data_IF_914549157397
#
_entry.id   IF_914549157397
#
_cell.length_a   1.000
_cell.length_b   1.000
_cell.length_c   1.000
_cell.angle_alpha   90.00
_cell.angle_beta   90.00
_cell.angle_gamma   90.00
#
_symmetry.space_group_name_H-M   'P 1'
#
loop_
_entity.id
_entity.type
_entity.pdbx_description
1 polymer ?
#
# COMPACT_ATOMS: atom_id res chain seq x y z
N UNK A 1 -3.66 21.52 -16.90
CA UNK A 1 -2.63 22.43 -17.44
C UNK A 1 -1.57 22.06 -17.32
N UNK A 2 -0.76 23.30 -17.36
CA UNK A 2 0.86 22.80 -18.13
C UNK A 2 0.86 21.88 -19.41
N UNK A 3 0.34 21.61 -20.36
CA UNK A 3 0.82 21.26 -21.05
C UNK A 3 1.95 21.46 -22.22
N UNK A 4 2.23 22.79 -22.26
CA UNK A 4 3.62 23.33 -23.16
C UNK A 4 4.60 23.21 -22.23
N UNK A 5 4.70 23.16 -21.19
CA UNK A 5 5.79 23.15 -19.80
C UNK A 5 6.30 21.40 -19.91
N UNK A 6 4.95 20.28 -20.18
CA UNK A 6 5.27 18.90 -20.32
C UNK A 6 5.96 18.61 -21.89
N UNK A 7 5.41 19.53 -22.72
CA UNK A 7 6.06 19.30 -23.97
C UNK A 7 7.73 19.61 -23.69
N UNK A 8 7.56 20.85 -23.32
CA UNK A 8 9.38 20.82 -23.40
C UNK A 8 10.18 20.04 -22.37
N UNK A 9 9.41 19.87 -21.13
CA UNK A 9 9.94 18.30 -20.72
C UNK A 9 10.65 17.16 -21.32
N UNK A 10 9.36 16.86 -21.92
CA UNK A 10 9.80 15.53 -22.58
C UNK A 10 10.44 15.28 -23.82
N UNK A 11 10.71 16.56 -24.27
CA UNK A 11 11.88 16.61 -25.45
C UNK A 11 13.13 16.23 -24.96
N UNK A 12 13.27 16.11 -23.61
CA UNK A 12 15.00 15.49 -23.08
C UNK A 12 14.93 14.29 -23.10
N UNK A 13 13.41 13.52 -23.53
CA UNK A 13 13.28 12.03 -23.12
C UNK A 13 13.02 11.51 -24.78
N UNK A 14 14.17 12.02 -25.49
CA UNK A 14 14.02 10.84 -26.77
C UNK A 14 13.59 9.36 -26.70
N UNK A 15 13.47 8.90 -28.01
CA UNK A 15 13.41 7.63 -28.14
C UNK A 15 14.43 6.63 -27.56
N UNK A 16 15.61 7.13 -28.11
CA UNK A 16 16.96 6.90 -27.92
C UNK A 16 17.59 7.00 -26.22
N UNK A 17 16.67 7.60 -25.89
CA UNK A 17 17.31 8.46 -24.47
C UNK A 17 16.87 7.52 -23.91
N UNK A 18 15.19 7.09 -23.86
CA UNK A 18 14.12 6.71 -23.38
C UNK A 18 14.73 5.16 -22.94
N UNK A 19 15.03 4.33 -24.45
CA UNK A 19 15.33 2.94 -24.94
C UNK A 19 17.08 2.85 -23.95
N UNK A 20 17.89 3.21 -23.86
CA UNK A 20 18.57 3.54 -23.40
C UNK A 20 18.25 3.05 -21.87
N UNK A 21 17.84 4.17 -21.20
CA UNK A 21 17.64 3.85 -19.69
C UNK A 21 17.16 2.56 -19.70
N UNK A 22 15.78 2.48 -19.86
CA UNK A 22 14.74 1.22 -19.92
C UNK A 22 15.68 -0.07 -20.40
N UNK A 23 16.49 -0.25 -21.03
CA UNK A 23 17.27 -1.03 -21.32
C UNK A 23 16.22 -2.30 -22.99
N UNK A 24 15.62 -1.33 -23.39
CA UNK A 24 14.33 -2.09 -24.58
C UNK A 24 14.78 -1.51 -25.73
N UNK A 25 14.64 -2.19 -27.24
CA UNK A 25 14.45 -1.35 -28.08
C UNK A 25 13.87 0.05 -28.34
N UNK A 26 14.36 0.76 -29.20
CA UNK A 26 13.76 1.72 -29.69
C UNK A 26 12.12 1.65 -30.25
N UNK A 27 12.41 0.58 -31.11
CA UNK A 27 11.46 0.31 -32.20
C UNK A 27 9.74 -0.23 -31.33
N UNK A 28 10.64 -1.03 -30.07
CA UNK A 28 9.73 -1.64 -29.19
C UNK A 28 9.13 -0.79 -28.39
N UNK A 29 9.73 0.59 -28.19
CA UNK A 29 9.11 1.83 -27.16
C UNK A 29 8.48 2.05 -27.86
N UNK A 30 8.40 2.54 -29.05
CA UNK A 30 7.76 3.51 -30.45
C UNK A 30 6.36 2.61 -30.19
N UNK A 31 6.50 1.40 -30.87
CA UNK A 31 5.38 0.61 -31.19
C UNK A 31 4.40 0.88 -29.67
N UNK A 32 4.64 0.39 -28.53
CA UNK A 32 4.25 0.35 -27.47
C UNK A 32 3.38 1.76 -27.28
N UNK A 33 3.79 2.42 -27.31
CA UNK A 33 3.12 4.08 -27.36
C UNK A 33 2.09 4.17 -28.33
N UNK A 34 2.44 4.01 -29.72
CA UNK A 34 1.21 3.54 -30.58
C UNK A 34 0.02 2.69 -30.53
N UNK A 35 0.79 1.57 -29.99
CA UNK A 35 -0.82 0.05 -29.90
C UNK A 35 -1.53 1.40 -29.01
N UNK A 36 -0.56 1.84 -27.19
CA UNK A 36 -1.61 2.42 -26.23
C UNK A 36 -2.31 3.37 -27.45
N UNK A 37 -1.50 4.32 -27.83
CA UNK A 37 -2.46 5.66 -27.77
C UNK A 37 -3.71 5.43 -28.70
N UNK A 38 -3.55 4.39 -30.22
CA UNK A 38 -4.36 4.36 -31.28
C UNK A 38 -5.78 3.50 -30.51
N UNK A 39 -5.56 2.43 -30.03
CA UNK A 39 -6.60 1.89 -29.17
C UNK A 39 -7.53 2.27 -28.24
N UNK A 40 -8.07 3.67 -28.12
CA UNK A 40 -8.83 4.00 -27.50
C UNK A 40 -10.42 3.58 -27.15
N UNK A 41 -10.82 3.05 -25.92
CA UNK A 41 -10.10 3.59 -24.80
C UNK A 41 -9.26 2.69 -24.02
N UNK A 42 -8.13 3.41 -23.71
CA UNK A 42 -7.21 2.54 -23.05
C UNK A 42 -6.97 2.79 -21.68
N UNK A 43 -6.19 1.45 -20.98
CA UNK A 43 -6.04 1.53 -19.69
C UNK A 43 -4.75 1.43 -19.08
N UNK A 44 -3.93 2.02 -18.47
CA UNK A 44 -2.57 1.30 -17.70
C UNK A 44 -2.98 1.12 -16.54
N UNK A 45 -2.94 -0.33 -15.58
CA UNK A 45 -3.19 -0.89 -14.69
C UNK A 45 -2.31 -1.08 -14.14
N UNK A 46 -1.11 -0.07 -13.26
CA UNK A 46 -0.09 -0.01 -12.34
C UNK A 46 0.33 -1.05 -11.50
N UNK A 47 -0.64 -1.83 -10.97
CA UNK A 47 -1.16 -2.49 -10.16
C UNK A 47 -0.57 -1.95 -8.53
N UNK A 48 -0.89 -2.68 -7.65
CA UNK A 48 -0.20 -2.29 -6.62
C UNK A 48 1.49 -2.66 -5.48
N UNK A 49 2.32 -1.65 -5.08
CA UNK A 49 3.58 -1.84 -4.96
C UNK A 49 4.49 -2.24 -5.99
N UNK A 50 3.82 -2.41 -7.43
CA UNK A 50 4.82 -2.94 -8.49
C UNK A 50 5.93 -1.71 -8.76
N UNK A 51 5.64 -0.65 -8.96
CA UNK A 51 6.18 0.32 -9.00
C UNK A 51 6.44 1.60 -8.38
N UNK A 52 5.81 1.48 -7.43
CA UNK A 52 5.59 2.78 -6.18
C UNK A 52 6.57 2.03 -4.82
N UNK A 53 7.18 1.08 -5.06
CA UNK A 53 8.23 0.63 -3.84
C UNK A 53 9.36 0.56 -4.55
N UNK A 54 10.00 2.06 -5.13
CA UNK A 54 11.12 2.40 -5.70
C UNK A 54 11.17 3.58 -5.71
N UNK A 55 12.38 4.26 -5.42
CA UNK A 55 12.31 5.86 -5.28
C UNK A 55 11.81 7.38 -6.54
N UNK A 56 11.83 6.08 -7.84
CA UNK A 56 10.81 6.60 -8.84
C UNK A 56 9.45 6.47 -8.85
N UNK A 57 9.14 6.15 -8.09
CA UNK A 57 7.60 5.25 -8.08
C UNK A 57 6.83 6.66 -7.89
N UNK A 58 6.88 6.92 -7.17
CA UNK A 58 5.96 8.93 -7.34
C UNK A 58 6.09 9.32 -8.27
N UNK A 59 7.16 9.48 -9.15
CA UNK A 59 7.52 10.03 -10.77
C UNK A 59 7.17 9.25 -11.56
N UNK A 60 6.86 7.73 -11.75
CA UNK A 60 6.39 6.79 -12.43
C UNK A 60 4.87 6.44 -12.84
N UNK A 61 4.51 6.80 -11.15
CA UNK A 61 2.93 6.61 -11.52
C UNK A 61 2.38 8.19 -11.97
N UNK A 62 3.03 9.23 -11.68
CA UNK A 62 2.63 10.50 -12.46
C UNK A 62 2.64 10.39 -13.94
N UNK A 63 3.47 9.76 -14.48
CA UNK A 63 3.82 9.73 -15.72
C UNK A 63 2.80 8.93 -16.17
N UNK A 64 2.35 7.43 -15.73
CA UNK A 64 1.08 7.04 -16.12
C UNK A 64 -0.01 7.75 -15.93
N UNK A 65 -0.45 8.09 -14.90
CA UNK A 65 -1.60 9.31 -14.88
C UNK A 65 -1.72 10.48 -15.98
N UNK A 66 -0.12 10.65 -16.73
CA UNK A 66 -0.16 11.66 -17.33
C UNK A 66 -0.74 11.34 -18.93
N UNK A 67 0.29 10.21 -19.20
CA UNK A 67 -0.25 9.25 -20.04
C UNK A 67 -2.02 9.45 -20.69
N UNK A 68 -2.46 8.50 -19.47
CA UNK A 68 -4.10 8.50 -19.31
C UNK A 68 -4.99 9.99 -19.75
N UNK A 69 -4.40 10.82 -19.34
CA UNK A 69 -4.98 12.36 -19.24
C UNK A 69 -4.68 12.68 -20.64
N UNK A 70 -3.77 12.34 -21.12
CA UNK A 70 -3.54 12.94 -22.52
C UNK A 70 -3.87 12.20 -23.79
N UNK A 71 -4.23 11.32 -23.79
CA UNK A 71 -5.15 9.86 -24.58
C UNK A 71 -6.66 9.97 -24.25
N UNK A 72 -6.89 11.06 -23.12
CA UNK A 72 -8.30 11.18 -23.05
C UNK A 72 -9.58 9.72 -22.54
N UNK A 73 -8.23 9.02 -21.95
CA UNK A 73 -9.02 7.80 -21.47
C UNK A 73 -9.52 8.20 -19.69
N UNK A 74 -9.72 9.23 -19.08
CA UNK A 74 -10.11 9.29 -17.55
C UNK A 74 -11.62 9.62 -17.86
N UNK A 75 -11.72 8.70 -16.54
CA UNK A 75 -13.03 8.80 -16.51
C UNK A 75 -14.20 8.52 -17.39
N UNK A 76 -13.84 7.33 -18.15
CA UNK A 76 -14.16 6.69 -19.17
C UNK A 76 -14.93 4.80 -19.17
N UNK A 77 -15.37 4.19 -19.97
CA UNK A 77 -15.19 3.04 -19.67
C UNK A 77 -14.09 2.65 -20.79
N UNK A 78 -13.19 1.27 -19.75
CA UNK A 78 -12.39 0.54 -20.66
C UNK A 78 -11.04 1.58 -20.37
N UNK A 79 -11.21 2.77 -20.17
CA UNK A 79 -10.52 3.70 -19.39
C UNK A 79 -10.34 3.41 -18.09
N UNK A 80 -9.58 4.63 -17.34
CA UNK A 80 -9.27 4.96 -15.74
C UNK A 80 -10.33 5.26 -15.28
N UNK A 81 -11.22 4.69 -14.23
CA UNK A 81 -12.90 5.25 -13.32
C UNK A 81 -12.30 5.50 -12.43
N UNK A 82 -13.35 6.14 -12.02
CA UNK A 82 -13.44 6.71 -10.57
C UNK A 82 -14.70 6.02 -9.96
N UNK A 83 -14.28 4.80 -9.22
CA UNK A 83 -15.49 4.29 -8.68
C UNK A 83 -16.39 5.52 -7.48
N UNK A 84 -17.44 4.69 -7.29
CA UNK A 84 -18.54 5.93 -6.50
C UNK A 84 -18.12 5.64 -5.50
N UNK A 85 -19.03 6.18 -4.37
CA UNK A 85 -18.58 6.18 -2.82
C UNK A 85 -19.51 6.00 -2.01
N UNK A 86 -19.22 4.71 -1.08
CA UNK A 86 -20.64 5.25 -0.29
C UNK A 86 -20.48 5.91 0.79
N UNK A 87 -21.32 6.68 1.14
CA UNK A 87 -21.56 7.98 2.09
C UNK A 87 -21.54 6.97 3.72
N UNK A 88 -20.42 7.41 4.07
CA UNK A 88 -20.37 6.51 5.62
C UNK A 88 -20.14 7.97 6.42
N UNK A 89 -20.66 7.86 8.02
CA UNK A 89 -20.33 8.30 9.13
C UNK A 89 -18.94 8.21 8.97
N UNK A 90 -17.78 8.91 9.47
CA UNK A 90 -16.93 8.91 10.23
C UNK A 90 -16.66 8.42 11.84
N UNK A 91 -15.93 7.54 12.22
CA UNK A 91 -15.90 7.16 12.86
C UNK A 91 -14.46 7.81 14.13
N UNK A 92 -13.73 8.62 13.04
CA UNK A 92 -12.38 9.21 13.15
C UNK A 92 -13.15 10.97 14.07
N UNK A 93 -12.04 10.97 15.26
CA UNK A 93 -12.26 12.38 16.15
C UNK A 93 -11.01 13.26 15.93
N UNK A 94 -11.11 14.17 14.69
CA UNK A 94 -9.81 14.83 13.68
C UNK A 94 -10.11 16.07 14.97
N UNK A 95 -11.19 16.85 15.47
CA UNK A 95 -11.52 17.61 16.41
C UNK A 95 -10.43 17.53 17.81
N UNK A 96 -10.13 16.15 18.58
CA UNK A 96 -9.59 15.85 19.40
C UNK A 96 -7.97 15.96 19.35
N UNK A 97 -7.43 15.76 18.45
CA UNK A 97 -6.29 15.98 17.76
C UNK A 97 -5.62 17.20 17.34
N UNK A 98 -5.12 18.01 18.14
CA UNK A 98 -4.87 19.14 17.53
C UNK A 98 -2.94 19.21 17.11
N UNK A 99 -2.26 18.31 17.44
CA UNK A 99 -0.99 18.45 16.49
C UNK A 99 -1.29 17.26 15.79
N UNK A 100 -0.09 17.57 15.05
CA UNK A 100 0.49 16.96 13.33
C UNK A 100 1.44 15.99 13.50
N UNK A 101 1.23 15.10 12.52
CA UNK A 101 1.47 13.50 13.15
C UNK A 101 3.26 13.39 12.56
N UNK A 102 4.28 12.42 13.27
CA UNK A 102 5.59 12.52 12.62
C UNK A 102 5.40 12.49 11.38
N UNK A 103 6.58 12.99 11.14
CA UNK A 103 6.73 13.23 9.17
C UNK A 103 5.87 13.93 8.50
N UNK A 104 4.91 14.96 9.67
CA UNK A 104 4.47 15.93 8.52
C UNK A 104 4.80 17.07 7.98
N UNK A 105 6.21 17.79 8.61
CA UNK A 105 7.07 18.46 8.28
C UNK A 105 8.33 18.75 6.87
N UNK A 106 8.61 16.89 6.66
CA UNK A 106 8.97 16.20 5.98
C UNK A 106 8.63 15.57 4.62
N UNK A 107 7.51 15.22 4.72
CA UNK A 107 6.77 14.49 3.31
C UNK A 107 5.72 15.04 3.21
N UNK A 108 5.61 15.92 2.04
CA UNK A 108 4.50 16.28 1.39
C UNK A 108 3.08 15.18 1.85
N UNK A 109 3.06 14.46 1.47
CA UNK A 109 1.99 13.37 1.57
C UNK A 109 1.80 13.17 2.36
N UNK A 110 1.88 13.23 3.63
CA UNK A 110 2.03 13.16 4.41
C UNK A 110 1.16 14.37 5.30
N UNK A 111 1.28 15.60 5.14
CA UNK A 111 0.74 16.96 5.08
C UNK A 111 -0.50 17.10 4.16
N UNK A 112 -0.72 16.32 3.30
CA UNK A 112 -1.45 16.60 2.42
C UNK A 112 -1.49 17.11 1.25
N UNK A 113 -1.93 16.65 0.12
CA UNK A 113 -1.94 17.40 -1.68
C UNK A 113 -3.43 17.98 -1.46
N UNK A 114 -3.18 19.17 -1.26
CA UNK A 114 -4.49 19.84 -1.48
C UNK A 114 -5.65 19.78 0.07
N UNK A 115 -6.96 19.46 -0.60
CA UNK A 115 -7.41 19.27 0.52
C UNK A 115 -7.98 18.02 1.94
N UNK A 116 -6.89 17.09 1.41
CA UNK A 116 -6.90 15.74 1.56
C UNK A 116 -5.86 15.69 2.92
N UNK A 117 -6.21 15.75 3.93
CA UNK A 117 -5.45 15.60 5.01
C UNK A 117 -5.25 14.20 5.21
N UNK A 118 -4.02 13.73 4.94
CA UNK A 118 -3.33 12.46 5.17
C UNK A 118 -3.13 12.05 7.29
N UNK A 119 -4.33 11.83 7.73
CA UNK A 119 -4.40 11.53 9.06
C UNK A 119 -3.47 10.44 9.78
N UNK A 120 -2.36 10.21 9.41
CA UNK A 120 -1.11 9.31 9.49
C UNK A 120 -0.02 9.74 9.70
N UNK A 121 0.79 9.08 10.28
CA UNK A 121 2.45 9.46 10.78
C UNK A 121 3.24 8.66 9.59
N UNK A 122 4.21 8.86 9.37
CA UNK A 122 5.39 8.40 8.39
C UNK A 122 5.72 7.17 9.54
N UNK A 123 5.93 6.34 9.03
CA UNK A 123 6.10 5.20 9.54
C UNK A 123 7.71 4.82 10.15
N UNK A 124 8.75 5.14 9.27
CA UNK A 124 9.53 5.00 9.44
C UNK A 124 10.62 6.05 9.79
N UNK A 125 9.43 7.61 10.68
CA UNK A 125 9.61 8.95 11.25
C UNK A 125 9.24 8.07 12.71
N UNK A 126 8.46 7.33 12.87
CA UNK A 126 7.61 6.39 13.83
C UNK A 126 8.55 5.66 14.54
N UNK A 127 9.16 4.86 13.86
CA UNK A 127 10.32 4.44 14.52
C UNK A 127 11.66 4.99 14.70
N UNK A 128 12.21 5.88 14.10
CA UNK A 128 13.20 6.83 14.61
C UNK A 128 12.98 7.37 16.06
N UNK A 129 11.75 8.32 16.17
CA UNK A 129 11.22 8.20 17.46
C UNK A 129 11.17 7.45 18.41
N UNK A 130 10.83 6.30 18.29
CA UNK A 130 10.59 5.24 19.36
C UNK A 130 11.94 4.39 19.73
N UNK A 131 13.21 4.82 18.57
CA UNK A 131 14.82 4.33 18.93
C UNK A 131 15.20 5.61 19.30
N UNK A 132 15.38 6.58 19.21
CA UNK A 132 15.74 7.79 19.47
C UNK A 132 15.72 8.75 20.03
N UNK A 133 14.70 8.87 20.82
CA UNK A 133 13.66 9.66 21.31
C UNK A 133 13.31 11.43 20.69
N UNK A 134 13.88 11.19 19.01
CA UNK A 134 14.04 12.38 18.72
C UNK A 134 12.77 12.62 17.23
N UNK A 135 11.36 13.56 17.31
CA UNK A 135 11.76 14.86 18.04
C UNK A 135 11.23 14.43 19.31
N UNK A 136 10.49 13.68 19.75
CA UNK A 136 10.24 13.07 21.03
C UNK A 136 10.34 11.87 21.31
N UNK A 137 10.20 11.30 22.25
CA UNK A 137 10.03 9.63 22.33
C UNK A 137 8.49 9.54 22.35
N UNK A 138 8.87 8.45 21.65
CA UNK A 138 7.35 7.20 21.62
C UNK A 138 7.73 6.32 22.89
N UNK A 139 6.95 6.38 23.85
CA UNK A 139 7.10 5.29 24.95
C UNK A 139 5.91 3.94 24.49
N UNK A 140 5.11 4.05 23.98
CA UNK A 140 4.32 3.22 23.96
C UNK A 140 3.65 2.59 22.37
N UNK A 141 3.66 1.74 21.86
CA UNK A 141 2.95 1.10 20.56
C UNK A 141 2.43 0.48 20.69
N UNK A 142 0.97 0.28 19.95
CA UNK A 142 0.21 -0.98 19.90
C UNK A 142 -0.21 -1.12 18.04
N UNK A 143 0.38 -2.35 17.91
CA UNK A 143 0.28 -3.06 16.83
C UNK A 143 -0.97 -4.01 16.59
N UNK A 144 -1.79 -3.60 15.86
CA UNK A 144 -2.83 -4.54 15.08
C UNK A 144 -3.12 -5.22 13.69
N UNK A 145 -2.45 -6.56 14.03
CA UNK A 145 -3.07 -7.04 12.47
C UNK A 145 -1.54 -7.05 11.98
N UNK A 146 -0.50 -6.32 12.31
CA UNK A 146 0.86 -6.58 11.60
C UNK A 146 2.01 -6.92 11.96
N UNK A 147 3.20 -7.40 11.38
CA UNK A 147 4.08 -7.58 11.43
C UNK A 147 5.47 -7.21 11.42
N UNK A 148 5.44 -5.84 11.43
CA UNK A 148 6.55 -4.74 11.12
C UNK A 148 8.06 -5.61 11.31
N UNK A 149 8.43 -6.10 12.29
CA UNK A 149 9.23 -7.02 11.99
C UNK A 149 10.20 -7.55 10.75
N UNK A 150 9.14 -8.61 10.51
CA UNK A 150 9.20 -8.93 9.05
C UNK A 150 8.91 -8.15 7.76
N UNK A 151 7.84 -7.39 7.58
CA UNK A 151 7.26 -6.58 6.70
C UNK A 151 7.48 -5.18 6.23
N UNK A 152 8.62 -4.39 7.40
CA UNK A 152 9.41 -2.86 6.99
C UNK A 152 11.18 -3.78 6.54
N UNK A 153 11.69 -3.03 5.57
CA UNK A 153 12.70 -2.77 5.43
C UNK A 153 13.74 -2.49 6.69
N UNK A 154 14.71 -3.29 6.40
CA UNK A 154 15.85 -2.94 7.61
C UNK A 154 15.18 -3.41 8.91
N UNK A 155 15.08 -4.63 9.23
CA UNK A 155 14.24 -5.27 10.22
C UNK A 155 15.07 -5.02 11.45
N UNK A 156 16.44 -4.98 11.60
CA UNK A 156 17.28 -5.15 12.80
C UNK A 156 16.83 -3.66 13.26
N UNK A 157 16.60 -2.32 13.10
CA UNK A 157 16.00 -1.43 12.73
C UNK A 157 14.70 -1.17 13.67
N UNK A 158 13.87 -1.82 13.21
CA UNK A 158 12.47 -2.28 13.61
C UNK A 158 12.76 -2.79 15.19
N UNK A 159 13.11 -3.73 15.07
CA UNK A 159 13.51 -4.51 15.98
C UNK A 159 14.05 -3.50 17.35
N UNK A 160 15.27 -2.91 16.95
CA UNK A 160 15.74 -1.79 18.22
C UNK A 160 14.83 -0.66 18.64
N UNK A 161 13.95 -0.51 17.46
CA UNK A 161 12.98 0.73 17.75
C UNK A 161 11.71 -0.46 18.94
N UNK A 162 11.37 -1.12 18.41
CA UNK A 162 10.31 -2.16 19.34
C UNK A 162 10.92 -2.11 20.77
N UNK A 163 12.03 -2.63 20.69
CA UNK A 163 12.54 -3.31 22.17
C UNK A 163 12.94 -1.61 23.02
N UNK A 164 12.95 -0.49 22.90
CA UNK A 164 13.08 0.47 23.87
C UNK A 164 11.61 1.05 23.63
N UNK A 165 10.59 0.60 23.75
CA UNK A 165 9.66 0.84 23.54
C UNK A 165 9.24 0.56 25.91
N UNK A 166 8.24 1.72 26.38
CA UNK A 166 8.26 1.23 27.57
C UNK A 166 7.17 0.45 27.72
N UNK A 167 6.29 0.50 26.71
CA UNK A 167 5.02 -0.51 25.97
C UNK A 167 4.62 -0.72 24.94
N UNK A 168 5.25 -2.14 24.28
CA UNK A 168 4.37 -2.90 23.55
C UNK A 168 3.24 -3.90 23.44
N UNK A 169 2.03 -3.39 22.62
CA UNK A 169 1.00 -4.44 23.00
C UNK A 169 0.55 -4.74 21.28
N UNK A 170 0.77 -6.07 21.00
CA UNK A 170 0.12 -6.67 19.87
C UNK A 170 -0.99 -7.37 19.80
N UNK A 171 -1.82 -7.24 18.85
CA UNK A 171 -3.04 -7.99 18.83
C UNK A 171 -2.96 -8.57 17.80
N UNK A 172 -3.10 -9.98 17.46
CA UNK A 172 -2.73 -10.70 16.36
C UNK A 172 -3.32 -12.05 16.71
N UNK A 173 -3.53 -12.91 15.70
CA UNK A 173 -4.33 -14.27 15.78
C UNK A 173 -2.84 -15.17 16.24
N UNK A 174 -1.69 -14.96 16.15
CA UNK A 174 -0.32 -15.73 15.97
C UNK A 174 0.51 -14.94 16.42
N UNK A 175 1.88 -15.64 17.29
CA UNK A 175 2.96 -15.57 18.00
C UNK A 175 3.82 -15.04 16.93
N UNK A 176 3.41 -13.96 16.16
CA UNK A 176 4.59 -13.61 14.96
C UNK A 176 6.02 -12.78 15.31
N UNK A 177 7.09 -12.65 15.11
CA UNK A 177 8.19 -11.71 15.29
C UNK A 177 8.12 -10.59 15.97
N UNK A 178 7.12 -9.37 15.81
CA UNK A 178 6.75 -8.66 15.80
C UNK A 178 6.01 -9.14 17.44
N UNK A 179 5.17 -9.80 17.50
CA UNK A 179 4.39 -10.17 18.71
C UNK A 179 5.66 -10.88 20.20
N UNK A 180 6.43 -11.80 19.40
CA UNK A 180 6.94 -12.13 20.65
C UNK A 180 8.37 -10.97 20.60
N UNK A 181 8.10 -9.97 20.30
CA UNK A 181 8.96 -8.67 21.23
C UNK A 181 7.94 -8.18 22.11
N UNK A 182 6.29 -8.15 22.07
CA UNK A 182 6.05 -7.52 22.79
C UNK A 182 5.82 -7.53 24.72
N UNK A 183 5.29 -6.53 25.11
CA UNK A 183 5.25 -6.76 26.63
C UNK A 183 3.90 -7.60 26.71
N UNK A 184 2.96 -7.10 25.55
CA UNK A 184 1.15 -8.10 26.48
C UNK A 184 1.01 -8.46 24.98
N UNK A 185 0.29 -9.29 24.61
CA UNK A 185 0.04 -9.86 23.39
C UNK A 185 -1.39 -10.53 23.30
N UNK A 186 -2.26 -9.52 22.97
CA UNK A 186 -3.95 -9.92 23.19
C UNK A 186 -4.52 -10.90 21.82
N UNK A 187 -5.34 -11.98 22.30
CA UNK A 187 -5.71 -12.83 21.12
C UNK A 187 -7.02 -12.07 20.41
N UNK A 188 -6.74 -11.76 18.86
CA UNK A 188 -7.42 -11.68 17.93
C UNK A 188 -8.71 -12.55 17.05
N UNK A 189 -9.31 -11.96 17.40
CA UNK A 189 -10.53 -13.27 16.27
C UNK A 189 -9.91 -13.07 15.01
N UNK A 190 -10.11 -13.78 14.51
CA UNK A 190 -10.40 -14.45 13.20
C UNK A 190 -11.26 -13.57 11.99
N UNK A 191 -10.95 -13.78 10.42
CA UNK A 191 -12.00 -13.01 9.79
C UNK A 191 -13.56 -13.91 10.18
N UNK A 192 -13.38 -14.82 10.27
CA UNK A 192 -14.86 -15.73 10.25
C UNK A 192 -15.58 -16.07 12.12
N UNK A 193 -15.07 -15.20 13.03
CA UNK A 193 -15.69 -15.27 13.92
C UNK A 193 -16.10 -13.78 14.27
N UNK A 194 -16.24 -13.14 13.51
CA UNK A 194 -17.02 -11.34 13.31
C UNK A 194 -17.69 -11.16 12.61
N UNK A 195 -18.56 -10.04 13.26
CA UNK A 195 -19.35 -9.65 11.74
C UNK A 195 -18.29 -8.40 11.25
N UNK A 196 -18.69 -7.74 10.29
CA UNK A 196 -18.04 -6.87 10.08
C UNK A 196 -18.88 -6.25 8.81
N UNK A 197 -18.48 -4.94 8.38
CA UNK A 197 -19.20 -4.03 7.31
C UNK A 197 -17.97 -4.88 6.21
N UNK A 198 -18.55 -5.20 5.20
CA UNK A 198 -17.55 -5.34 3.84
C UNK A 198 -18.07 -4.58 2.86
N UNK A 199 -17.02 -3.86 2.46
CA UNK A 199 -17.39 -2.53 1.00
C UNK A 199 -16.03 -3.33 0.38
N UNK A 200 -16.27 -3.29 -0.79
CA UNK A 200 -15.21 -3.38 -2.23
C UNK A 200 -14.05 -2.76 -1.26
N UNK A 201 -12.97 -2.96 -1.74
CA UNK A 201 -11.45 -1.88 -1.85
C UNK A 201 -11.54 -1.24 -2.98
N UNK A 202 -12.20 0.30 -2.96
CA UNK A 202 -12.41 0.89 -4.02
C UNK A 202 -11.65 1.09 -5.13
N UNK A 203 -10.39 1.41 -4.62
CA UNK A 203 -9.19 1.84 -5.65
C UNK A 203 -8.82 0.29 -6.09
N UNK A 204 -8.91 -0.86 -6.37
CA UNK A 204 -8.67 -2.01 -6.59
C UNK A 204 -9.86 -2.52 -7.41
N UNK A 205 -10.68 -2.61 -7.02
CA UNK A 205 -12.10 -3.51 -8.07
C UNK A 205 -12.82 -2.83 -8.51
N UNK A 206 -13.23 -1.10 -8.23
CA UNK A 206 -14.00 -0.05 -9.11
C UNK A 206 -15.65 -0.99 -8.56
N UNK A 207 -15.81 -1.74 -7.87
CA UNK A 207 -17.09 -2.25 -7.96
C UNK A 207 -17.89 -1.51 -6.42
N UNK A 208 -19.10 -0.73 -6.71
CA UNK A 208 -19.62 -0.13 -5.67
C UNK A 208 -20.73 -1.56 -5.12
N UNK A 209 -20.01 -2.19 -4.13
CA UNK A 209 -21.03 -3.28 -3.89
C UNK A 209 -20.68 -3.20 -1.85
N UNK A 210 -21.62 -3.41 -1.46
CA UNK A 210 -21.92 -3.49 0.26
C UNK A 210 -22.55 -5.02 0.42
N UNK A 211 -22.03 -5.62 1.56
CA UNK A 211 -22.44 -6.67 1.96
C UNK A 211 -21.72 -6.59 3.52
N UNK A 212 -22.78 -7.37 4.44
CA UNK A 212 -22.06 -7.85 6.01
C UNK A 212 -21.74 -8.95 5.69
N UNK A 213 -20.72 -8.67 6.43
CA UNK A 213 -20.13 -10.39 6.80
C UNK A 213 -20.53 -10.97 8.32
N UNK A 214 -21.85 -12.32 7.83
CA UNK A 214 -21.75 -12.60 9.23
C UNK A 214 -20.48 -14.02 9.92
N UNK A 215 -20.46 -13.88 11.31
CA UNK A 215 -20.32 -14.79 12.04
C UNK A 215 -20.34 -16.02 11.38
N UNK A 216 -19.02 -17.28 11.30
CA UNK A 216 -19.73 -18.32 10.94
C UNK A 216 -19.01 -19.80 11.76
N UNK A 217 -18.19 -18.44 13.09
CA UNK A 217 -18.09 -19.55 13.75
C UNK A 217 -17.64 -19.14 15.29
N UNK A 218 -18.31 -20.01 16.30
CA UNK A 218 -17.78 -18.97 17.76
C UNK A 218 -16.13 -18.44 17.86
N UNK A 219 -16.05 -16.96 18.43
CA UNK A 219 -14.52 -17.16 18.62
C UNK A 219 -14.09 -17.88 19.56
N UNK A 220 -12.42 -18.09 18.73
CA UNK A 220 -11.91 -19.28 19.77
C UNK A 220 -10.96 -18.78 20.79
N UNK A 221 -10.83 -20.11 21.84
CA UNK A 221 -10.38 -19.23 23.20
C UNK A 221 -10.94 -18.19 24.01
N UNK A 222 -10.36 -17.19 24.41
CA UNK A 222 -10.51 -16.06 24.83
C UNK A 222 -10.46 -14.84 23.86
N UNK A 223 -10.63 -15.41 22.46
CA UNK A 223 -10.21 -13.98 21.45
C UNK A 223 -11.26 -12.76 21.60
N UNK A 224 -10.90 -12.23 21.13
CA UNK A 224 -11.86 -11.24 20.96
C UNK A 224 -11.80 -10.04 20.18
N UNK A 225 -12.84 -9.61 19.13
CA UNK A 225 -12.60 -8.61 17.62
C UNK A 225 -12.38 -7.38 18.08
N UNK A 226 -11.86 -6.73 17.01
CA UNK A 226 -10.66 -5.69 17.23
C UNK A 226 -11.82 -4.71 17.73
N UNK A 227 -12.80 -3.83 17.52
CA UNK A 227 -13.37 -3.46 18.21
C UNK A 227 -13.74 -3.26 19.68
N UNK A 228 -13.78 -4.77 20.02
CA UNK A 228 -14.29 -4.75 21.41
C UNK A 228 -12.69 -4.55 22.42
N UNK A 229 -11.83 -5.07 21.85
CA UNK A 229 -10.76 -4.28 22.25
C UNK A 229 -9.99 -2.85 22.52
N UNK A 230 -10.74 -2.23 21.51
CA UNK A 230 -10.57 -0.76 21.20
C UNK A 230 -11.40 -0.26 22.23
N UNK A 231 -12.60 -0.58 22.08
CA UNK A 231 -13.70 -0.03 22.99
C UNK A 231 -14.10 -0.23 24.42
N UNK A 232 -12.81 -1.07 25.14
CA UNK A 232 -13.04 -1.17 26.53
C UNK A 232 -11.81 -0.88 26.64
N UNK A 233 -11.02 -0.68 25.94
CA UNK A 233 -9.24 0.59 26.33
C UNK A 233 -10.07 2.27 26.30
N UNK A 234 -11.04 2.09 24.96
CA UNK A 234 -11.31 3.59 25.87
C UNK A 234 -12.24 3.95 26.59
N UNK A 235 -12.95 3.04 26.93
CA UNK A 235 -14.06 2.91 28.71
C UNK A 235 -12.99 3.05 29.74
N UNK A 236 -11.80 2.18 29.64
CA UNK A 236 -11.20 2.16 30.52
C UNK A 236 -10.12 3.86 30.81
N UNK A 237 -9.94 4.07 29.55
CA UNK A 237 -9.51 5.26 29.35
C UNK A 237 -10.21 6.85 29.77
N UNK A 238 -11.43 6.48 30.18
CA UNK A 238 -12.64 7.61 30.34
C UNK A 238 -13.16 8.14 29.04
N UNK A 239 -13.10 7.59 27.31
CA UNK A 239 -13.26 7.94 27.02
C UNK A 239 -14.84 7.27 26.13
N UNK A 240 -15.39 6.94 26.76
CA UNK A 240 -16.83 5.96 26.86
C UNK A 240 -17.77 7.39 26.19
N UNK A 241 -17.63 8.13 25.82
CA UNK A 241 -18.96 9.21 25.43
C UNK A 241 -18.86 9.48 23.97
N UNK A 242 -17.19 9.16 23.65
CA UNK A 242 -16.71 9.02 22.00
C UNK A 242 -16.91 7.75 21.57
N UNK A 243 -17.11 6.08 22.62
CA UNK A 243 -17.15 5.33 22.01
C UNK A 243 -19.01 4.95 22.66
N UNK A 244 -20.29 5.37 22.65
CA UNK A 244 -21.30 4.96 22.93
C UNK A 244 -21.74 3.58 22.69
N UNK A 245 -21.53 3.20 21.36
CA UNK A 245 -22.26 1.64 20.88
C UNK A 245 -21.85 0.87 21.85
N UNK A 246 -23.41 0.35 22.42
CA UNK A 246 -23.12 -1.28 22.76
C UNK A 246 -22.57 -2.59 21.81
N UNK A 247 -22.88 -2.00 20.64
CA UNK A 247 -22.54 -3.56 20.16
C UNK A 247 -22.43 -2.92 18.58
N UNK A 248 -21.43 -3.73 18.02
CA UNK A 248 -21.09 -3.21 17.05
C UNK A 248 -22.37 -3.33 15.19
N UNK A 249 -23.21 -3.73 15.68
CA UNK A 249 -24.18 -3.28 14.62
C UNK A 249 -24.72 -1.82 15.16
N UNK A 250 -24.79 -1.82 16.55
CA UNK A 250 -25.31 -0.49 16.55
C UNK A 250 -23.75 1.23 16.05
N UNK A 251 -23.34 0.59 16.35
CA UNK A 251 -21.99 1.08 15.38
C UNK A 251 -21.73 1.17 14.13
N UNK A 252 -22.11 0.28 13.47
CA UNK A 252 -22.45 -0.05 11.73
C UNK A 252 -23.61 0.60 11.44
N UNK A 253 -25.00 0.54 12.40
CA UNK A 253 -26.30 1.13 11.57
C UNK A 253 -25.87 2.82 11.95
N UNK A 254 -25.22 3.33 12.83
CA UNK A 254 -24.58 4.89 12.69
C UNK A 254 -23.66 5.24 11.77
N UNK A 255 -23.01 4.17 11.46
CA UNK A 255 -22.06 4.44 9.90
C UNK A 255 -22.57 4.36 8.84
N UNK A 256 -23.60 3.50 8.41
CA UNK A 256 -24.62 3.26 7.62
C UNK A 256 -25.73 4.71 7.46
N UNK A 257 -25.93 5.55 8.20
CA UNK A 257 -27.09 5.84 7.91
C UNK A 257 -27.49 7.04 7.02
N UNK A 258 -26.11 7.96 6.30
CA UNK A 258 -26.12 8.86 5.80
C UNK A 258 -26.51 8.29 3.75
N UNK A 259 -25.78 6.68 3.89
CA UNK A 259 -26.47 5.75 3.01
C UNK A 259 -27.90 5.48 2.47
N UNK A 260 -28.62 5.56 3.84
CA UNK A 260 -30.16 5.34 3.77
C UNK A 260 -30.12 3.68 4.02
N UNK A 261 -28.62 2.98 4.29
CA UNK A 261 -28.35 1.39 4.42
C UNK A 261 -28.70 0.82 6.29
N UNK A 262 -28.87 -0.29 6.39
CA UNK A 262 -28.36 -0.46 7.96
C UNK A 262 -28.13 -2.01 7.88
N UNK A 263 -27.36 -2.25 8.89
CA UNK A 263 -26.96 -4.05 9.17
C UNK A 263 -28.45 -4.76 8.79
N UNK A 264 -29.78 -4.54 9.32
CA UNK A 264 -30.91 -5.03 8.44
C UNK A 264 -31.27 -5.30 7.68
N UNK A 265 -31.03 -4.19 6.82
CA UNK A 265 -30.74 -3.90 5.24
C UNK A 265 -30.27 -5.31 4.89
N UNK A 266 -28.80 -5.33 5.21
CA UNK A 266 -27.55 -6.28 5.22
C UNK A 266 -27.24 -7.78 5.68
N UNK A 267 -28.55 -7.78 5.61
CA UNK A 267 -28.69 -8.76 6.86
C UNK A 267 -29.45 -9.94 6.67
N UNK A 268 -30.77 -9.72 6.23
CA UNK A 268 -32.48 -9.95 6.25
C UNK A 268 -33.14 -9.68 4.83
N UNK A 269 -32.73 -8.04 4.46
CA UNK A 269 -33.44 -7.97 2.82
C UNK A 269 -32.63 -8.05 1.60
N UNK A 270 -31.17 -8.44 2.10
CA UNK A 270 -30.22 -8.68 0.92
C UNK A 270 -28.73 -8.79 1.88
N UNK A 271 -29.07 -10.43 2.10
CA UNK A 271 -28.17 -11.31 2.98
C UNK A 271 -27.05 -11.62 2.02
N UNK A 272 -26.39 -11.29 0.67
CA UNK A 272 -26.02 -11.49 -0.38
C UNK A 272 -24.95 -10.16 -0.46
N UNK A 273 -25.75 -8.67 0.29
CA UNK A 273 -24.90 -7.55 -0.48
C UNK A 273 -25.91 -6.92 -1.18
N UNK A 274 -25.47 -5.59 -1.99
CA UNK A 274 -25.61 -4.84 -2.97
C UNK A 274 -24.82 -4.07 -3.24
N UNK A 275 -25.06 -3.76 -4.36
CA UNK A 275 -24.82 -2.70 -5.47
C UNK A 275 -25.34 -1.87 -5.07
N UNK A 276 -24.58 -0.28 -4.60
CA UNK A 276 -25.52 0.84 -3.40
C UNK A 276 -25.35 2.06 -4.47
N UNK A 277 -24.69 1.77 -6.02
CA UNK A 277 -24.40 2.62 -7.20
C UNK A 277 -24.51 2.15 -8.53
N UNK A 278 -24.86 2.76 -9.55
CA UNK A 278 -24.01 2.45 -10.80
C UNK A 278 -22.83 2.16 -10.80
N UNK A 279 -22.34 0.84 -11.25
CA UNK A 279 -20.87 0.89 -11.39
C UNK A 279 -20.29 1.98 -12.70
N UNK A 280 -20.28 2.49 -13.45
CA UNK A 280 -19.69 3.17 -13.62
C UNK A 280 -20.70 4.52 -14.51
N UNK A 281 -20.36 5.68 -14.21
CA UNK A 281 -20.99 7.00 -15.23
C UNK A 281 -20.22 7.50 -15.47
N UNK A 282 -19.61 7.35 -17.06
CA UNK A 282 -18.81 8.29 -17.93
C UNK A 282 -18.59 9.67 -17.49
N UNK A 283 -17.37 10.41 -17.26
CA UNK A 283 -16.95 11.62 -16.90
C UNK A 283 -18.10 12.71 -15.94
N UNK A 284 -18.27 11.97 -15.20
CA UNK A 284 -18.84 12.26 -13.63
C UNK A 284 -18.05 12.87 -13.13
N UNK A 285 -16.57 13.31 -13.28
CA UNK A 285 -15.92 14.49 -13.06
C UNK A 285 -16.75 15.95 -13.90
N UNK A 286 -17.49 16.23 -14.85
CA UNK A 286 -17.85 17.02 -15.29
C UNK A 286 -18.84 17.56 -13.83
N UNK A 287 -19.91 16.68 -13.82
CA UNK A 287 -21.06 16.82 -12.53
C UNK A 287 -20.40 17.76 -11.86
N UNK A 288 -18.99 17.40 -11.10
CA UNK A 288 -18.68 18.34 -9.91
C UNK A 288 -17.68 19.41 -10.59
N UNK A 289 -18.45 19.92 -11.54
CA UNK A 289 -17.35 21.67 -12.23
C UNK A 289 -15.64 20.85 -12.47
N UNK A 290 -15.72 19.66 -12.49
CA UNK A 290 -14.07 19.66 -13.15
C UNK A 290 -13.21 17.99 -12.25
N UNK A 291 -12.11 17.94 -11.91
CA UNK A 291 -11.22 17.39 -11.33
C UNK A 291 -11.79 17.86 -9.73
N UNK A 292 -11.21 17.21 -8.39
CA UNK A 292 -11.15 17.80 -7.39
C UNK A 292 -9.53 18.17 -7.16
N UNK A 293 -9.04 19.24 -8.17
CA UNK A 293 -7.71 20.03 -8.24
C UNK A 293 -7.82 21.52 -8.07
N UNK A 294 -7.38 22.34 -7.76
CA UNK A 294 -7.18 23.55 -7.73
C UNK A 294 -7.49 24.20 -8.66
N UNK A 295 -6.90 23.78 -9.95
CA UNK A 295 -7.73 24.75 -11.46
C UNK A 295 -8.93 23.64 -11.78
N UNK A 296 -9.55 22.30 -11.00
CA UNK A 296 -10.66 21.75 -11.53
C UNK A 296 -10.10 21.28 -12.88
N UNK A 297 -8.79 21.15 -13.86
CA UNK A 297 -8.53 20.25 -14.54
C UNK A 297 -7.17 19.23 -14.16
N UNK A 298 -6.66 18.77 -14.96
CA UNK A 298 -6.06 17.55 -15.53
C UNK A 298 -5.10 18.78 -15.07
N UNK A 299 -3.78 18.19 -13.56
CA UNK A 299 -2.62 19.32 -13.82
C UNK A 299 -1.31 18.45 -13.84
N UNK A 300 -0.68 18.50 -15.65
CA UNK A 300 0.21 17.56 -15.68
C UNK A 300 1.76 18.65 -14.82
N UNK A 301 1.67 19.72 -15.11
CA UNK A 301 2.47 20.02 -14.38
C UNK A 301 1.93 20.77 -12.74
N UNK A 302 2.46 20.49 -11.71
CA UNK A 302 2.16 20.62 -10.61
C UNK A 302 2.74 21.72 -9.83
N UNK A 303 1.88 23.31 -9.63
CA UNK A 303 2.41 24.01 -8.95
C UNK A 303 2.86 23.72 -7.83
N UNK A 304 1.93 22.25 -6.98
CA UNK A 304 1.73 22.89 -5.75
C UNK A 304 3.58 21.68 -5.03
N UNK A 305 4.00 20.79 -5.90
CA UNK A 305 5.10 20.08 -6.09
C UNK A 305 6.00 20.79 -6.16
N UNK A 306 5.67 21.96 -6.97
CA UNK A 306 7.02 23.16 -7.18
C UNK A 306 7.54 23.58 -6.13
N UNK A 307 6.37 24.06 -5.56
CA UNK A 307 6.38 24.89 -3.97
C UNK A 307 7.32 24.31 -2.81
N UNK A 308 6.95 22.94 -3.23
CA UNK A 308 8.07 21.91 -1.96
C UNK A 308 9.20 21.28 -2.46
N UNK A 309 9.55 21.80 -3.98
CA UNK A 309 11.05 21.99 -4.36
C UNK A 309 11.18 20.27 -4.45
N UNK A 310 9.71 20.19 -4.90
CA UNK A 310 9.77 18.53 -6.05
C UNK A 310 9.49 18.86 -6.99
N UNK A 311 9.92 17.90 -8.24
CA UNK A 311 9.41 18.22 -9.26
C UNK A 311 8.31 17.79 -9.84
N UNK A 312 7.65 19.44 -10.54
CA UNK A 312 6.73 19.57 -11.01
C UNK A 312 6.23 18.61 -11.78
N UNK A 313 7.16 18.55 -13.21
CA UNK A 313 6.92 17.28 -14.12
C UNK A 313 7.01 15.88 -13.90
N UNK A 314 7.23 14.97 -14.18
CA UNK A 314 7.28 13.58 -13.86
C UNK A 314 9.11 13.42 -14.73
N UNK A 315 9.88 13.12 -13.68
CA UNK A 315 11.22 13.27 -13.77
C UNK A 315 11.83 12.12 -12.63
N UNK A 316 12.11 11.30 -13.77
CA UNK A 316 13.04 9.54 -12.97
C UNK A 316 13.84 10.37 -11.89
N UNK A 317 13.37 9.86 -10.58
CA UNK A 317 14.96 9.89 -10.09
C UNK A 317 15.72 8.98 -9.62
N UNK A 318 16.97 9.33 -10.24
CA UNK A 318 18.20 8.49 -10.01
C UNK A 318 18.61 8.53 -8.45
N UNK A 319 19.09 7.10 -8.21
CA UNK A 319 19.74 7.16 -7.03
C UNK A 319 21.24 6.52 -6.88
N UNK A 320 21.84 6.84 -5.87
CA UNK A 320 23.55 6.35 -5.65
C UNK A 320 23.32 4.96 -5.79
N UNK A 321 22.28 4.32 -4.77
CA UNK A 321 22.36 2.92 -4.07
C UNK A 321 21.94 1.73 -4.57
N UNK A 322 21.25 2.48 -6.26
CA UNK A 322 20.73 1.81 -6.92
C UNK A 322 21.72 1.09 -7.86
N UNK A 323 23.21 1.77 -7.79
CA UNK A 323 24.08 1.19 -8.63
C UNK A 323 25.09 0.31 -7.81
N UNK A 324 24.80 -0.55 -8.91
CA UNK A 324 25.53 -1.62 -9.07
C UNK A 324 27.37 -1.27 -8.80
N UNK A 325 28.15 -1.84 -8.44
CA UNK A 325 29.69 -1.69 -8.11
C UNK A 325 30.25 -3.30 -8.19
N UNK A 326 31.15 -3.12 -8.50
CA UNK A 326 32.48 -4.74 -7.94
C UNK A 326 32.00 -5.53 -7.21
N UNK A 327 31.76 -4.60 -5.94
CA UNK A 327 31.62 -5.17 -4.33
C UNK A 327 30.17 -5.95 -4.11
N UNK A 328 29.12 -5.34 -5.32
CA UNK A 328 27.70 -5.89 -4.98
C UNK A 328 27.19 -5.25 -6.96
N UNK A 329 27.15 -6.54 -7.23
CA UNK A 329 26.95 -6.38 -8.70
C UNK A 329 25.61 -6.70 -9.53
N UNK A 330 24.65 -6.97 -8.42
CA UNK A 330 23.75 -7.74 -8.44
C UNK A 330 22.37 -6.52 -8.44
N UNK A 331 21.40 -6.26 -9.10
CA UNK A 331 20.27 -5.54 -8.13
C UNK A 331 19.30 -6.98 -7.59
N UNK A 332 18.95 -6.35 -6.41
CA UNK A 332 18.14 -6.81 -5.72
C UNK A 332 16.54 -6.75 -5.92
N UNK A 333 15.83 -7.53 -5.89
CA UNK A 333 13.81 -7.64 -6.32
C UNK A 333 13.42 -8.43 -5.11
N UNK A 334 12.75 -7.48 -4.36
CA UNK A 334 12.23 -8.38 -3.36
C UNK A 334 10.85 -8.44 -3.12
N UNK A 335 10.19 -8.51 -4.25
CA UNK A 335 9.14 -8.14 -4.79
C UNK A 335 7.66 -9.33 -5.78
N UNK A 336 8.51 -10.56 -5.52
CA UNK A 336 7.97 -11.58 -6.07
C UNK A 336 6.91 -12.12 -4.82
N UNK A 337 5.51 -12.44 -5.41
CA UNK A 337 4.47 -12.48 -4.77
C UNK A 337 4.30 -14.16 -4.80
N UNK A 338 3.82 -14.93 -4.20
CA UNK A 338 4.01 -16.43 -4.15
C UNK A 338 2.51 -16.23 -3.73
N UNK A 339 1.82 -17.45 -4.55
CA UNK A 339 0.30 -17.26 -5.23
C UNK A 339 -0.26 -17.85 -3.69
N UNK A 340 0.24 -18.65 -2.53
CA UNK A 340 -0.14 -19.42 -1.44
C UNK A 340 -0.17 -18.66 -0.65
N UNK A 341 0.58 -17.57 -0.37
CA UNK A 341 0.89 -16.85 0.77
C UNK A 341 0.29 -15.42 0.42
N UNK A 342 -0.23 -14.57 1.68
CA UNK A 342 -0.46 -13.22 1.63
C UNK A 342 0.81 -12.74 2.62
N UNK A 343 1.39 -12.00 2.17
CA UNK A 343 2.94 -11.39 2.73
C UNK A 343 3.39 -12.42 3.64
N UNK A 344 3.27 -12.03 4.70
CA UNK A 344 3.56 -13.18 6.01
C UNK A 344 2.90 -14.24 6.27
N UNK A 345 1.36 -13.56 5.54
CA UNK A 345 0.28 -14.92 6.42
C UNK A 345 0.18 -16.10 5.67
N UNK A 346 -0.09 -17.44 6.36
CA UNK A 346 -0.93 -18.41 5.86
C UNK A 346 -0.01 -19.13 5.48
N UNK A 347 1.72 -18.85 6.58
CA UNK A 347 2.53 -19.57 6.04
C UNK A 347 3.05 -21.13 7.28
N UNK A 348 1.86 -21.31 8.44
CA UNK A 348 1.56 -21.46 9.55
C UNK A 348 0.64 -22.85 8.76
N UNK A 349 -0.22 -22.59 7.92
CA UNK A 349 -1.23 -22.71 7.19
C UNK A 349 -0.58 -24.58 6.38
N UNK A 350 -0.44 -25.42 6.99
CA UNK A 350 0.32 -26.78 6.92
C UNK A 350 0.25 -27.59 5.05
N UNK A 351 -1.20 -26.64 4.62
CA UNK A 351 -1.56 -26.83 3.43
C UNK A 351 -1.32 -26.25 2.28
N UNK A 352 -0.84 -25.31 2.64
CA UNK A 352 -0.56 -24.11 2.42
C UNK A 352 1.26 -24.29 1.77
N UNK A 353 1.57 -24.31 3.48
CA UNK A 353 3.14 -24.83 3.38
C UNK A 353 4.06 -25.68 2.69
N UNK A 354 2.74 -26.94 2.43
CA UNK A 354 3.28 -27.83 1.15
C UNK A 354 3.30 -27.39 -0.37
N UNK A 355 3.17 -26.31 -0.35
CA UNK A 355 3.55 -25.83 -1.75
C UNK A 355 4.45 -25.09 -1.76
N UNK A 356 5.27 -24.43 -1.00
CA UNK A 356 6.17 -24.20 -0.60
C UNK A 356 6.61 -23.54 0.48
N UNK A 357 7.67 -24.72 0.62
CA UNK A 357 8.38 -25.17 2.18
C UNK A 357 9.35 -24.59 2.54
N UNK A 358 10.01 -23.72 1.52
CA UNK A 358 11.49 -22.84 1.97
C UNK A 358 11.59 -21.84 0.85
N UNK A 359 12.06 -20.41 1.75
CA UNK A 359 12.28 -19.16 0.54
C UNK A 359 13.46 -19.57 -0.26
N UNK A 360 13.48 -19.18 -1.59
CA UNK A 360 14.25 -18.90 -2.41
C UNK A 360 14.95 -17.71 -3.00
N UNK A 361 16.05 -17.50 -3.27
CA UNK A 361 16.35 -16.20 -3.95
C UNK A 361 16.13 -16.66 -5.71
N UNK A 362 15.91 -16.11 -6.40
CA UNK A 362 15.63 -16.44 -7.82
C UNK A 362 17.07 -15.73 -8.39
N UNK A 363 17.44 -16.36 -9.23
CA UNK A 363 18.98 -16.17 -9.97
C UNK A 363 19.05 -16.84 -11.76
N UNK A 364 19.62 -15.78 -12.38
CA UNK A 364 19.99 -16.36 -13.69
C UNK A 364 20.95 -17.56 -14.01
N UNK A 365 20.77 -18.68 -14.42
CA UNK A 365 21.88 -19.88 -14.27
C UNK A 365 23.20 -19.57 -14.67
N UNK A 366 23.38 -18.35 -15.72
CA UNK A 366 24.66 -17.85 -16.02
C UNK A 366 25.53 -17.10 -14.95
N UNK A 367 24.68 -16.46 -13.90
CA UNK A 367 25.34 -15.77 -12.94
C UNK A 367 25.28 -16.45 -11.73
N UNK A 368 24.59 -17.55 -11.87
CA UNK A 368 25.13 -18.50 -10.34
C UNK A 368 26.16 -19.52 -10.97
N UNK A 369 26.51 -19.69 -11.93
CA UNK A 369 27.48 -20.36 -12.47
C UNK A 369 28.54 -19.48 -12.03
N UNK A 370 28.62 -17.90 -12.89
CA UNK A 370 29.62 -17.19 -12.43
C UNK A 370 29.77 -17.29 -11.34
N UNK A 371 29.01 -17.29 -9.97
CA UNK A 371 29.28 -17.30 -8.75
C UNK A 371 29.95 -18.57 -8.26
N UNK A 372 29.86 -19.51 -9.06
CA UNK A 372 30.14 -20.90 -8.61
C UNK A 372 29.81 -21.71 -7.65
N UNK A 373 28.24 -21.48 -7.92
CA UNK A 373 27.00 -22.03 -7.30
C UNK A 373 26.20 -22.95 -8.15
N UNK A 374 25.59 -23.90 -7.52
CA UNK A 374 24.54 -24.57 -8.22
C UNK A 374 23.81 -24.74 -7.56
N UNK A 375 22.44 -24.87 -8.24
CA UNK A 375 21.16 -25.04 -8.22
C UNK A 375 20.38 -25.45 -6.98
N UNK A 376 19.71 -24.94 -5.99
CA UNK A 376 19.06 -25.11 -5.08
C UNK A 376 20.56 -25.40 -3.69
N UNK A 377 21.46 -24.62 -3.78
CA UNK A 377 22.38 -24.68 -3.14
C UNK A 377 22.07 -23.16 -1.95
N UNK A 378 22.29 -23.37 -0.53
CA UNK A 378 22.34 -22.24 0.46
C UNK A 378 23.97 -21.26 -0.02
N UNK A 379 22.85 -19.80 -0.16
CA UNK A 379 24.40 -19.23 -0.61
C UNK A 379 23.87 -17.79 0.48
N UNK A 380 24.97 -16.99 0.85
CA UNK A 380 24.27 -15.88 1.39
C UNK A 380 24.11 -14.51 0.05
N UNK A 381 23.05 -14.05 0.25
CA UNK A 381 22.74 -12.61 -0.58
C UNK A 381 23.05 -11.31 0.41
N UNK A 382 23.87 -10.50 0.57
CA UNK A 382 24.28 -9.59 0.76
C UNK A 382 23.74 -8.45 0.38
N UNK A 383 23.93 -7.19 1.02
CA UNK A 383 23.97 -6.16 0.59
C UNK A 383 24.61 -5.15 1.20
N UNK A 384 24.98 -3.55 1.31
CA UNK A 384 25.30 -2.79 2.11
C UNK A 384 24.45 -2.60 3.41
N UNK A 385 23.29 -3.07 3.72
CA UNK A 385 22.78 -3.05 5.12
C UNK A 385 22.53 -4.37 5.53
N UNK A 386 22.65 -5.38 5.07
CA UNK A 386 22.52 -7.19 5.76
C UNK A 386 22.85 -7.74 4.63
N UNK A 387 22.46 -9.20 5.11
CA UNK A 387 22.44 -9.95 4.26
C UNK A 387 21.61 -11.19 4.84
N UNK A 388 20.94 -12.39 4.10
CA UNK A 388 20.22 -13.48 4.36
C UNK A 388 20.72 -15.12 3.81
N UNK A 389 20.39 -15.60 4.82
CA UNK A 389 21.36 -17.15 4.13
C UNK A 389 19.87 -18.04 3.29
N UNK A 390 20.03 -18.06 2.12
CA UNK A 390 18.66 -18.47 1.60
C UNK A 390 19.16 -19.59 0.19
N UNK A 391 18.20 -20.01 0.35
CA UNK A 391 18.91 -21.18 -1.24
C UNK A 391 18.51 -20.78 -2.64
N UNK A 392 19.42 -21.11 -3.65
CA UNK A 392 19.61 -20.15 -4.93
C UNK A 392 18.71 -21.03 -5.57
N UNK A 393 17.76 -20.50 -6.48
CA UNK A 393 16.81 -20.78 -7.97
C UNK A 393 16.92 -20.64 -8.69
N UNK A 394 17.62 -21.33 -9.74
CA UNK A 394 18.00 -20.68 -11.09
C UNK A 394 16.65 -20.90 -11.83
N UNK A 395 16.81 -19.99 -12.73
CA UNK A 395 15.91 -19.56 -13.39
C UNK A 395 16.01 -18.33 -14.80
N UNK A 396 15.64 -18.55 -15.65
CA UNK A 396 15.92 -17.85 -17.18
C UNK A 396 15.03 -16.59 -17.07
N UNK A 397 13.86 -16.12 -16.82
CA UNK A 397 12.99 -15.32 -16.36
C UNK A 397 13.74 -14.00 -15.72
N UNK A 398 14.77 -14.70 -15.45
CA UNK A 398 15.48 -13.32 -14.75
C UNK A 398 16.72 -12.33 -15.86
N UNK A 399 16.62 -10.94 -15.59
CA UNK A 399 17.65 -10.21 -16.30
C UNK A 399 19.67 -11.11 -15.26
N UNK A 400 20.12 -11.28 -16.01
CA UNK A 400 22.00 -11.84 -15.92
C UNK A 400 22.17 -10.58 -14.53
N UNK A 401 21.90 -9.61 -14.32
CA UNK A 401 22.20 -8.86 -13.11
C UNK A 401 21.13 -8.24 -12.50
N UNK A 402 20.53 -9.18 -11.58
CA UNK A 402 19.40 -9.43 -11.08
C UNK A 402 19.27 -10.42 -10.06
N UNK A 403 19.51 -10.51 -8.94
CA UNK A 403 18.54 -11.20 -7.81
C UNK A 403 17.24 -11.46 -7.22
#
# INVERSE_FOLDING_TARGET
>A
VGFDRLVGHVANYTPKVASRKAGVEVEALKEAARLYAKHKPSCIVQGITSIDHNVSGFQASRAIAILQALIGCLDMEGGFTRPPTLKLRSLRLPHLVKDHPLGYDRFLLYRGLYSRPPGFAHAFTVLEAAKTGKPYPIKAMMVTGANPVTTMPDSDRVVQALQNLDLLVVIDLFMTDTAALAHVVLPACSFLERYGLCTNYRVMHGEPYVAMKKKCVREFGESWPDWRVWTELAWKMGFREWFPWKSIEEATDWMLEPSGLSVKTLTDDKPAGLFYAQRFKAREYEAYGGFPTPSRKVELYSEELAKENIHPLPTPIEMEELKVDDEYPLLLISGSRISFYTHSQLKDVERLRKHYLEPKAEVHPTTLRGAGLKNEEWAVIETKNGSVKIKVAATDRLRLDVV
#
